data_IF_857380145208
#
_entry.id   IF_857380145208
#
_cell.length_a   1.000
_cell.length_b   1.000
_cell.length_c   1.000
_cell.angle_alpha   90.00
_cell.angle_beta   90.00
_cell.angle_gamma   90.00
#
_symmetry.space_group_name_H-M   'P 1'
#
loop_
_entity.id
_entity.type
_entity.pdbx_description
1 polymer ?
#
# COMPACT_ATOMS: atom_id res chain seq x y z
N UNK A 1 4.84 -17.72 -12.98
CA UNK A 1 4.53 -16.30 -12.61
C UNK A 1 5.62 -15.57 -13.33
N UNK A 2 6.94 -15.47 -13.40
CA UNK A 2 7.83 -14.89 -14.13
C UNK A 2 7.77 -14.61 -15.33
N UNK A 3 7.13 -15.38 -16.46
CA UNK A 3 6.94 -14.92 -17.71
C UNK A 3 5.47 -14.13 -17.86
N UNK A 4 4.75 -14.50 -17.50
CA UNK A 4 3.38 -13.86 -17.66
C UNK A 4 3.39 -12.08 -17.39
N UNK A 5 3.85 -12.11 -16.41
CA UNK A 5 4.84 -10.12 -15.95
C UNK A 5 5.74 -10.16 -16.84
N UNK A 6 6.37 -10.71 -17.61
CA UNK A 6 6.78 -9.87 -18.55
C UNK A 6 6.58 -9.98 -20.10
N UNK A 7 4.84 -9.69 -20.36
CA UNK A 7 4.42 -9.85 -21.65
C UNK A 7 3.19 -8.59 -21.72
N UNK A 8 3.06 -7.59 -20.85
CA UNK A 8 2.70 -6.68 -20.51
C UNK A 8 4.21 -5.22 -21.01
N UNK A 9 3.87 -4.83 -21.62
CA UNK A 9 4.59 -3.98 -22.38
C UNK A 9 4.79 -2.66 -21.08
N UNK A 10 5.98 -2.20 -20.75
CA UNK A 10 6.82 -1.78 -20.06
C UNK A 10 5.97 -0.04 -19.64
N UNK A 11 5.43 0.10 -20.72
CA UNK A 11 5.15 0.71 -20.92
C UNK A 11 3.66 1.13 -19.99
N UNK A 12 2.94 0.12 -20.33
CA UNK A 12 1.53 0.31 -19.77
C UNK A 12 1.80 -0.13 -18.15
N UNK A 13 2.60 -0.64 -16.81
CA UNK A 13 2.68 -0.65 -16.02
C UNK A 13 3.69 0.66 -15.37
N UNK A 14 4.15 1.80 -16.56
CA UNK A 14 4.76 3.29 -15.92
C UNK A 14 4.33 3.56 -14.74
N UNK A 15 4.87 3.94 -14.08
CA UNK A 15 4.33 4.47 -12.96
C UNK A 15 3.95 6.35 -13.02
N UNK A 16 4.34 7.01 -13.89
CA UNK A 16 3.74 7.98 -14.45
C UNK A 16 2.42 8.20 -14.86
N UNK A 17 2.19 6.53 -15.77
CA UNK A 17 0.40 6.10 -16.48
C UNK A 17 -0.37 6.26 -14.77
N UNK A 18 0.45 5.16 -14.25
CA UNK A 18 -0.66 4.99 -12.89
C UNK A 18 -0.50 6.50 -11.43
N UNK A 19 0.20 7.30 -11.83
CA UNK A 19 0.33 8.69 -10.64
C UNK A 19 -0.63 9.76 -12.19
N UNK A 20 -1.16 9.24 -13.37
CA UNK A 20 -1.90 10.12 -13.97
C UNK A 20 -3.51 9.30 -13.82
N UNK A 21 -3.41 7.63 -13.65
CA UNK A 21 -4.89 7.14 -13.32
C UNK A 21 -5.25 7.70 -11.74
N UNK A 22 -4.52 7.86 -10.95
CA UNK A 22 -4.55 8.31 -9.39
C UNK A 22 -4.62 9.83 -9.38
N UNK A 23 -4.31 10.93 -9.89
CA UNK A 23 -4.52 12.22 -10.17
C UNK A 23 -5.72 12.37 -11.01
N UNK A 24 -6.14 11.79 -11.80
CA UNK A 24 -7.89 12.11 -12.28
C UNK A 24 -9.04 10.82 -11.41
N UNK A 25 -8.29 10.58 -10.61
CA UNK A 25 -9.83 10.04 -10.02
C UNK A 25 -10.05 10.10 -8.13
N UNK A 26 -8.45 10.54 -7.57
CA UNK A 26 -8.43 11.24 -6.63
C UNK A 26 -7.92 12.55 -6.67
N UNK A 27 -9.05 13.29 -5.48
CA UNK A 27 -8.53 14.67 -5.23
C UNK A 27 -8.28 14.78 -3.87
N UNK A 28 -8.10 14.33 -3.01
CA UNK A 28 -8.00 14.15 -1.61
C UNK A 28 -6.41 13.76 -1.84
N UNK A 29 -5.27 14.74 -1.01
CA UNK A 29 -4.05 15.18 -0.34
C UNK A 29 -3.48 14.01 0.33
N UNK A 30 -4.82 13.59 1.14
CA UNK A 30 -4.45 12.21 2.28
C UNK A 30 -4.65 10.94 1.47
N UNK A 31 -5.42 10.84 0.60
CA UNK A 31 -5.16 9.45 -0.22
C UNK A 31 -4.48 9.56 -1.23
N UNK A 32 -3.45 10.05 -1.69
CA UNK A 32 -2.74 10.34 -2.54
C UNK A 32 -1.32 10.09 -1.78
N UNK A 33 -1.40 10.70 -0.60
CA UNK A 33 -0.36 10.21 0.16
C UNK A 33 -0.22 8.59 0.32
N UNK A 34 -0.98 8.20 0.57
CA UNK A 34 -1.15 6.99 1.52
C UNK A 34 -0.97 6.36 0.33
N UNK A 35 -1.83 6.34 -0.87
CA UNK A 35 -1.45 5.59 -2.11
C UNK A 35 0.42 5.40 -2.16
N UNK A 36 0.97 6.80 -2.25
CA UNK A 36 2.54 6.97 -2.25
C UNK A 36 3.23 5.82 -0.98
N UNK A 37 2.65 6.03 0.07
CA UNK A 37 3.34 5.34 1.24
C UNK A 37 2.99 4.01 0.86
N UNK A 38 2.24 3.19 0.16
CA UNK A 38 1.76 1.69 0.12
C UNK A 38 3.40 1.19 -0.99
N UNK A 39 3.08 2.29 -2.42
CA UNK A 39 3.77 1.95 -3.18
C UNK A 39 5.17 1.78 -2.74
N UNK A 40 5.91 3.06 -2.17
CA UNK A 40 7.19 2.95 -1.73
C UNK A 40 7.08 1.64 -0.56
N UNK A 41 5.96 1.35 0.60
CA UNK A 41 6.22 -0.27 0.78
C UNK A 41 6.66 -1.26 0.09
N UNK A 42 5.54 -1.29 -0.82
CA UNK A 42 5.53 -2.72 -1.75
C UNK A 42 7.14 -2.61 -2.57
N UNK A 43 7.47 -1.43 -3.12
CA UNK A 43 8.69 -1.50 -3.69
C UNK A 43 9.67 -1.61 -2.82
N UNK A 44 9.81 -1.31 -1.95
CA UNK A 44 10.83 -2.18 -0.63
C UNK A 44 10.80 -3.47 -0.48
N UNK A 45 9.82 -3.77 -0.16
CA UNK A 45 9.75 -5.60 -0.79
C UNK A 45 10.01 -5.95 -1.75
N UNK A 46 9.93 -5.37 -3.02
CA UNK A 46 9.97 -5.52 -3.93
C UNK A 46 11.79 -6.04 -4.50
N UNK A 47 12.31 -4.78 -4.24
CA UNK A 47 13.69 -4.27 -3.99
C UNK A 47 14.21 -5.68 -3.16
N UNK A 48 14.05 -5.57 -1.57
CA UNK A 48 14.27 -7.00 -0.76
C UNK A 48 14.33 -8.41 -1.74
N UNK A 49 13.23 -8.68 -2.11
CA UNK A 49 13.41 -10.00 -2.78
C UNK A 49 13.62 -10.64 -4.30
N UNK A 50 13.96 -9.36 -5.17
CA UNK A 50 14.71 -9.26 -6.46
C UNK A 50 13.18 -9.76 -7.48
N UNK A 51 12.08 -8.84 -6.88
CA UNK A 51 10.76 -9.21 -7.48
C UNK A 51 11.23 -7.68 -8.85
N UNK A 52 10.11 -7.76 -9.55
CA UNK A 52 9.53 -7.01 -10.49
C UNK A 52 9.06 -5.29 -9.42
N UNK A 53 10.27 -4.68 -9.32
CA UNK A 53 9.45 -3.03 -8.20
C UNK A 53 8.54 -2.36 -9.83
N UNK A 54 8.79 -1.97 -10.98
CA UNK A 54 7.53 -1.39 -11.96
C UNK A 54 6.82 -2.44 -11.20
N UNK A 55 6.71 -3.33 -11.79
CA UNK A 55 5.09 -3.93 -11.64
C UNK A 55 4.49 -3.75 -10.29
N UNK A 56 5.24 -4.09 -9.15
CA UNK A 56 4.37 -4.31 -8.07
C UNK A 56 4.33 -2.54 -7.61
N UNK A 57 4.93 -1.88 -7.96
CA UNK A 57 4.95 -0.55 -7.46
C UNK A 57 3.75 0.06 -8.32
N UNK A 58 3.53 -0.32 -9.64
CA UNK A 58 2.18 -0.18 -10.01
C UNK A 58 0.61 0.04 -9.19
N UNK A 59 0.90 -1.71 -9.37
CA UNK A 59 -0.10 -2.42 -8.61
C UNK A 59 -0.70 -1.34 -7.35
N UNK A 60 0.42 -1.08 -6.12
CA UNK A 60 0.49 -0.43 -5.21
C UNK A 60 -0.13 0.87 -5.73
N UNK A 61 0.37 1.43 -6.28
CA UNK A 61 -0.11 2.77 -6.15
C UNK A 61 -1.53 3.36 -7.08
N UNK A 62 -1.96 2.09 -7.54
CA UNK A 62 -3.50 2.35 -8.10
C UNK A 62 -4.72 1.37 -7.50
N UNK A 63 -3.82 0.75 -6.05
CA UNK A 63 -5.08 -0.45 -5.59
C UNK A 63 -6.09 0.28 -4.80
N UNK A 64 -6.21 1.77 -4.43
CA UNK A 64 -6.95 2.29 -4.27
C UNK A 64 -7.75 3.98 -4.63
N UNK A 65 -7.39 3.73 -6.08
CA UNK A 65 -7.60 4.74 -7.09
C UNK A 65 -8.94 5.38 -6.91
N UNK A 66 -10.18 4.45 -7.00
CA UNK A 66 -10.95 4.39 -7.03
C UNK A 66 -12.19 4.64 -5.78
N UNK A 67 -11.47 4.34 -4.54
CA UNK A 67 -12.13 4.78 -2.98
C UNK A 67 -12.74 5.96 -3.05
N UNK A 68 -12.05 7.12 -3.43
CA UNK A 68 -12.77 8.34 -3.48
C UNK A 68 -14.31 8.61 -3.80
N UNK A 69 -14.02 7.99 -5.15
CA UNK A 69 -15.52 7.93 -5.40
C UNK A 69 -16.29 6.44 -5.44
N UNK A 70 -15.67 6.09 -4.64
CA UNK A 70 -16.69 4.40 -4.64
C UNK A 70 -16.42 3.96 -3.38
N UNK A 71 -16.32 4.34 -1.84
CA UNK A 71 -15.87 3.87 -1.03
C UNK A 71 -16.84 2.68 -0.28
N UNK A 72 -17.59 2.47 -0.86
CA UNK A 72 -18.73 1.50 0.01
C UNK A 72 -17.88 -0.24 -0.75
N UNK A 73 -18.14 -1.15 0.06
CA UNK A 73 -17.33 -1.98 -0.31
C UNK A 73 -18.68 -3.01 -1.59
N UNK A 74 -19.39 -2.67 -1.96
CA UNK A 74 -20.07 -3.24 -3.13
C UNK A 74 -19.76 -2.84 -4.52
N UNK A 75 -18.94 -1.29 -3.79
CA UNK A 75 -18.16 -1.02 -5.43
C UNK A 75 -16.46 -0.93 -5.36
N UNK A 76 -16.34 -0.27 -4.13
CA UNK A 76 -14.54 -1.00 -3.84
C UNK A 76 -14.29 -2.05 -3.57
N UNK A 77 -13.21 -2.98 -4.23
CA UNK A 77 -12.39 -2.23 -5.57
C UNK A 77 -12.84 -2.91 -6.82
N UNK A 78 -14.08 -3.09 -7.13
CA UNK A 78 -14.71 -3.63 -8.29
C UNK A 78 -14.81 -2.96 -9.38
N UNK A 79 -14.95 -1.45 -8.98
CA UNK A 79 -15.36 -0.47 -9.83
C UNK A 79 -13.64 -0.21 -10.48
N UNK A 80 -13.03 -0.06 -9.46
CA UNK A 80 -11.65 0.64 -9.78
C UNK A 80 -10.93 -0.96 -10.76
N UNK A 81 -11.13 -2.21 -10.57
CA UNK A 81 -11.14 -3.15 -11.38
C UNK A 81 -11.59 -3.53 -12.91
N UNK A 82 -12.88 -2.86 -12.99
CA UNK A 82 -13.59 -2.80 -14.23
C UNK A 82 -13.06 -1.38 -15.34
N UNK A 83 -12.60 -0.26 -14.73
CA UNK A 83 -12.24 0.57 -15.11
C UNK A 83 -10.67 0.31 -15.65
N UNK A 84 -9.87 -0.63 -15.22
CA UNK A 84 -8.08 -0.84 -15.50
C UNK A 84 -8.40 -2.05 -16.32
N UNK A 85 -9.72 -2.97 -16.38
CA UNK A 85 -9.69 -4.29 -17.55
C UNK A 85 -10.90 -2.96 -18.91
N UNK A 86 -11.27 -2.19 -18.45
CA UNK A 86 -11.31 -1.26 -20.04
C UNK A 86 -10.25 -0.92 -20.11
N UNK A 87 -9.09 -0.40 -19.35
CA UNK A 87 -7.62 0.40 -20.15
C UNK A 87 -6.93 -1.20 -20.65
N UNK A 88 -7.43 -2.15 -20.85
CA UNK A 88 -6.58 -3.71 -21.49
C UNK A 88 -5.05 -4.05 -19.97
N UNK A 89 -5.92 -3.33 -19.10
CA UNK A 89 -4.61 -3.82 -18.08
C UNK A 89 -4.49 -5.64 -17.93
N UNK A 90 -3.88 -6.11 -17.52
CA UNK A 90 -3.78 -7.77 -17.44
C UNK A 90 -4.71 -8.18 -16.13
N UNK A 91 -5.00 -9.60 -15.80
CA UNK A 91 -5.52 -10.02 -14.84
C UNK A 91 -4.56 -10.31 -13.80
N UNK A 92 -3.67 -10.45 -13.46
CA UNK A 92 -2.69 -10.68 -12.48
C UNK A 92 -2.27 -9.05 -11.92
N UNK A 93 -2.56 -7.96 -12.62
CA UNK A 93 -3.30 -6.55 -11.50
C UNK A 93 -4.16 -6.38 -11.00
N UNK A 94 -5.71 -6.69 -11.82
CA UNK A 94 -6.34 -6.60 -11.45
C UNK A 94 -7.03 -7.18 -10.10
N UNK A 95 -6.22 -9.02 -10.19
CA UNK A 95 -6.65 -10.11 -9.02
C UNK A 95 -5.55 -9.13 -8.20
N UNK A 96 -4.51 -8.73 -7.64
CA UNK A 96 -3.87 -8.30 -7.33
C UNK A 96 -4.61 -7.15 -6.33
N UNK A 97 -5.46 -6.36 -7.09
CA UNK A 97 -6.02 -5.67 -6.54
C UNK A 97 -7.52 -5.74 -6.14
N UNK A 98 -7.95 -6.84 -6.59
CA UNK A 98 -9.26 -7.38 -5.89
C UNK A 98 -8.65 -8.30 -4.30
N UNK A 99 -7.63 -8.79 -4.59
CA UNK A 99 -6.74 -9.61 -3.34
C UNK A 99 -6.82 -8.73 -1.97
N UNK A 100 -6.72 -7.38 -2.04
CA UNK A 100 -6.15 -6.70 -1.03
C UNK A 100 -7.78 -6.28 0.03
N UNK A 101 -8.53 -6.63 0.24
CA UNK A 101 -10.06 -6.49 -0.14
C UNK A 101 -10.70 -7.91 0.43
N UNK A 102 -10.71 -8.26 1.74
CA UNK A 102 -11.17 -9.56 2.02
C UNK A 102 -12.70 -10.20 1.40
N UNK A 103 -13.08 -8.63 1.60
CA UNK A 103 -14.73 -9.04 1.13
C UNK A 103 -14.62 -9.19 -0.72
N UNK A 104 -13.70 -8.95 -1.18
CA UNK A 104 -13.71 -9.51 -2.79
C UNK A 104 -13.87 -11.05 -2.94
N UNK A 105 -13.80 -12.01 -1.81
CA UNK A 105 -13.84 -13.10 -2.51
C UNK A 105 -12.18 -14.03 -2.74
N UNK A 106 -11.47 -13.03 -3.04
CA UNK A 106 -10.34 -13.36 -4.47
C UNK A 106 -9.45 -13.85 -2.88
N UNK A 107 -9.06 -14.67 -2.84
CA UNK A 107 -7.69 -15.31 -1.97
C UNK A 107 -6.51 -14.67 -2.56
N UNK A 108 -5.72 -14.45 -1.35
CA UNK A 108 -4.35 -14.01 -1.83
C UNK A 108 -3.06 -15.22 -2.18
N UNK A 109 -2.53 -14.82 -3.17
CA UNK A 109 -1.81 -16.67 -3.65
C UNK A 109 -0.43 -16.39 -3.99
N UNK A 110 -0.14 -15.29 -4.93
CA UNK A 110 1.36 -14.75 -4.90
C UNK A 110 1.58 -13.96 -3.84
N UNK A 111 3.12 -13.41 -4.13
CA UNK A 111 3.65 -12.98 -2.83
C UNK A 111 3.33 -11.38 -3.25
N UNK A 112 3.31 -10.69 -4.42
CA UNK A 112 2.91 -9.47 -4.37
C UNK A 112 1.40 -9.45 -4.06
N UNK A 113 0.34 -9.98 -3.66
CA UNK A 113 -1.31 -10.15 -3.20
C UNK A 113 -0.90 -10.37 -2.04
N UNK A 114 0.01 -11.10 -1.27
CA UNK A 114 0.16 -10.64 0.23
C UNK A 114 1.22 -9.59 0.86
N UNK A 115 1.94 -9.13 -0.25
CA UNK A 115 2.35 -7.81 -0.05
C UNK A 115 1.53 -7.01 0.09
N UNK A 116 0.78 -6.33 -0.90
CA UNK A 116 -0.15 -5.31 -0.75
C UNK A 116 -1.08 -5.19 -0.31
N UNK A 117 -1.42 -6.63 0.36
CA UNK A 117 -2.29 -6.31 1.69
C UNK A 117 -1.57 -6.23 3.00
N UNK A 118 -0.53 -6.56 3.04
CA UNK A 118 0.61 -6.15 4.52
C UNK A 118 0.61 -5.10 4.46
N UNK A 119 0.89 -4.67 3.85
CA UNK A 119 1.54 -2.95 3.61
C UNK A 119 0.48 -2.24 3.90
N UNK A 120 -0.55 -2.20 2.83
CA UNK A 120 -1.77 -1.24 2.83
C UNK A 120 -2.21 -0.97 4.19
N UNK A 121 -2.90 -1.10 5.30
CA UNK A 121 -2.72 -0.93 6.12
C UNK A 121 -2.18 -0.27 7.59
N UNK A 122 -0.69 -1.31 7.23
CA UNK A 122 0.36 -0.88 8.06
C UNK A 122 1.02 -0.11 8.02
N UNK A 123 0.95 0.70 6.10
CA UNK A 123 1.68 1.91 5.71
C UNK A 123 0.80 3.20 6.51
N UNK A 124 -0.73 3.14 6.62
CA UNK A 124 -1.54 4.07 6.87
C UNK A 124 -1.31 4.01 8.49
N UNK A 125 -1.44 2.94 9.38
CA UNK A 125 -0.94 2.98 11.08
C UNK A 125 0.35 3.78 11.30
N UNK A 126 1.34 3.35 10.03
CA UNK A 126 2.68 4.02 10.64
C UNK A 126 2.64 5.26 10.33
N UNK A 127 2.30 5.65 9.30
CA UNK A 127 1.90 7.32 9.11
C UNK A 127 1.04 7.87 10.37
N UNK A 128 -0.09 7.33 10.62
CA UNK A 128 -0.79 7.86 11.63
C UNK A 128 0.25 8.08 13.14
N UNK A 129 0.96 6.85 13.13
CA UNK A 129 1.57 7.06 14.12
C UNK A 129 2.63 7.65 14.24
N UNK A 130 3.17 8.31 13.21
CA UNK A 130 4.56 9.24 13.06
C UNK A 130 3.82 10.80 13.41
N UNK A 131 2.44 11.12 12.21
CA UNK A 131 1.45 12.52 12.28
C UNK A 131 1.42 12.89 14.15
N UNK A 132 1.26 11.91 14.86
CA UNK A 132 0.78 12.20 16.44
C UNK A 132 1.46 12.75 17.75
N UNK A 133 3.04 11.99 16.92
CA UNK A 133 4.20 12.44 17.61
C UNK A 133 4.81 13.59 17.64
N UNK A 134 5.51 14.98 18.53
CA UNK A 134 5.96 15.56 18.31
C UNK A 134 6.70 16.34 17.24
N UNK A 135 7.52 15.53 16.66
CA UNK A 135 8.52 15.77 15.29
C UNK A 135 7.53 15.45 14.62
N UNK A 136 6.64 14.82 14.14
CA UNK A 136 5.70 14.11 13.61
C UNK A 136 6.21 13.99 12.22
N UNK A 137 7.18 12.87 12.35
CA UNK A 137 8.05 12.58 11.55
C UNK A 137 8.35 10.84 11.61
N UNK A 138 8.35 10.56 10.60
CA UNK A 138 8.63 8.69 10.56
C UNK A 138 10.50 8.14 10.58
N UNK A 139 11.01 9.66 10.27
CA UNK A 139 12.45 9.39 10.54
C UNK A 139 12.89 8.84 11.88
N UNK A 140 12.25 9.20 13.03
CA UNK A 140 12.68 9.05 14.53
C UNK A 140 11.94 8.06 14.83
N UNK A 141 10.74 7.59 13.97
CA UNK A 141 9.50 6.34 14.67
C UNK A 141 10.21 5.24 14.61
N UNK A 142 10.34 4.44 15.87
CA UNK A 142 10.80 2.76 15.70
C UNK A 142 9.34 1.68 16.16
N UNK A 143 9.71 0.60 15.74
CA UNK A 143 8.75 -0.12 15.62
C UNK A 143 7.96 -0.69 17.27
N UNK A 144 8.87 -0.58 18.02
CA UNK A 144 8.66 -0.71 19.18
C UNK A 144 7.18 0.36 19.77
N UNK A 145 7.28 1.93 19.21
CA UNK A 145 6.46 2.61 19.20
C UNK A 145 4.89 2.27 18.81
N UNK A 146 5.22 1.88 17.15
CA UNK A 146 3.76 1.47 16.86
C UNK A 146 3.33 0.55 16.91
N UNK A 147 4.15 -0.47 17.91
CA UNK A 147 3.83 -2.01 18.63
C UNK A 147 2.68 -1.22 19.62
N UNK A 148 3.57 -0.29 20.65
CA UNK A 148 2.85 -0.38 21.70
C UNK A 148 1.37 0.91 21.74
N UNK A 149 1.23 1.54 20.06
CA UNK A 149 0.25 2.16 19.55
C UNK A 149 -1.22 1.02 19.17
N UNK A 150 -0.92 0.22 18.87
CA UNK A 150 -1.86 -1.28 18.62
C UNK A 150 -2.84 -1.61 19.40
N UNK A 151 -2.10 -1.19 20.71
CA UNK A 151 -2.79 -1.45 21.84
C UNK A 151 -3.72 -1.11 22.55
N UNK A 152 -3.88 0.10 22.03
CA UNK A 152 -4.66 1.88 22.04
C UNK A 152 -5.62 1.65 20.89
N UNK A 153 -7.13 0.92 21.35
CA UNK A 153 -8.38 0.46 20.36
C UNK A 153 -8.82 1.90 19.33
N UNK A 154 -8.56 2.78 20.80
CA UNK A 154 -9.06 4.53 20.22
C UNK A 154 -8.19 4.86 19.28
N UNK A 155 -6.87 4.47 19.00
CA UNK A 155 -6.10 5.47 17.94
C UNK A 155 -6.01 4.38 16.67
N UNK A 156 -6.10 5.37 15.76
CA UNK A 156 -6.42 4.95 14.32
C UNK A 156 -7.84 3.63 14.73
N UNK A 157 -8.84 3.94 14.98
CA UNK A 157 -9.94 2.96 14.92
C UNK A 157 -10.54 2.65 13.78
N UNK A 158 -10.33 3.09 13.09
CA UNK A 158 -10.62 2.20 11.50
C UNK A 158 -9.85 1.71 11.09
N UNK A 159 -8.41 1.48 11.40
CA UNK A 159 -7.58 -0.04 10.94
C UNK A 159 -7.55 -0.97 11.68
N UNK A 160 -7.86 -2.20 11.45
CA UNK A 160 -8.53 -2.85 12.18
C UNK A 160 -7.32 -3.83 12.27
N UNK A 161 -6.97 -4.14 13.78
CA UNK A 161 -5.51 -4.89 14.19
C UNK A 161 -4.89 -6.42 13.81
N UNK A 162 -6.42 -6.72 13.17
CA UNK A 162 -6.01 -8.27 12.96
C UNK A 162 -5.42 -8.14 11.67
N UNK A 163 -6.19 -7.44 10.67
CA UNK A 163 -5.34 -6.99 9.78
C UNK A 163 -4.09 -6.83 9.72
N UNK A 164 -3.43 -5.79 10.46
CA UNK A 164 -1.87 -5.47 10.95
C UNK A 164 -0.66 -6.97 11.03
N UNK A 165 -1.71 -7.73 11.89
CA UNK A 165 -1.34 -9.01 12.02
C UNK A 165 -1.27 -10.00 11.20
N UNK A 166 -2.05 -10.58 10.82
CA UNK A 166 -2.52 -11.07 9.69
C UNK A 166 -1.59 -11.17 8.55
N UNK A 167 -1.42 -9.56 8.06
CA UNK A 167 -0.21 -9.06 6.92
C UNK A 167 1.07 -9.51 7.09
N UNK A 168 1.25 -9.56 8.17
CA UNK A 168 3.10 -9.88 8.53
C UNK A 168 2.98 -11.34 8.31
N UNK A 169 1.73 -12.11 9.11
CA UNK A 169 1.86 -13.63 9.41
C UNK A 169 1.82 -14.46 7.86
N UNK A 170 1.01 -13.57 6.79
CA UNK A 170 1.17 -13.98 5.17
C UNK A 170 2.35 -13.59 4.46
N UNK A 171 3.00 -12.83 5.00
CA UNK A 171 4.73 -12.50 4.60
C UNK A 171 5.58 -13.85 5.22
N UNK A 172 5.08 -14.11 6.19
CA UNK A 172 6.13 -14.89 7.11
C UNK A 172 6.88 -13.92 7.93
N UNK A 173 6.31 -13.18 8.26
CA UNK A 173 7.45 -12.03 8.79
C UNK A 173 6.68 -12.04 9.94
N UNK A 174 8.03 -11.98 11.66
CA UNK A 174 7.11 -11.32 12.79
C UNK A 174 7.51 -10.14 12.49
N UNK A 175 6.21 -9.69 13.42
CA UNK A 175 5.59 -8.00 12.96
C UNK A 175 6.67 -7.12 13.22
N UNK A 176 7.41 -7.43 14.56
CA UNK A 176 8.02 -6.45 14.85
C UNK A 176 9.34 -5.93 13.77
N UNK A 177 9.52 -7.01 12.64
CA UNK A 177 10.26 -7.01 11.29
C UNK A 177 9.39 -5.70 10.63
N UNK A 178 8.50 -6.49 10.02
CA UNK A 178 7.39 -5.93 9.05
C UNK A 178 7.20 -4.51 9.43
N UNK A 179 7.05 -4.24 10.70
CA UNK A 179 6.78 -2.79 11.25
C UNK A 179 8.54 -1.71 10.78
N UNK A 180 9.41 -2.59 11.24
CA UNK A 180 10.93 -1.84 10.90
C UNK A 180 10.78 -2.32 9.41
N UNK A 181 10.57 -2.72 8.88
CA UNK A 181 11.00 -2.51 6.89
C UNK A 181 9.76 -1.70 6.10
N UNK A 182 9.20 -1.42 6.57
CA UNK A 182 7.88 -0.46 6.21
C UNK A 182 8.27 0.77 7.02
N UNK A 183 8.65 1.32 7.86
CA UNK A 183 9.30 2.22 8.78
C UNK A 183 10.52 2.60 7.74
N UNK A 184 11.42 1.57 7.47
CA UNK A 184 12.59 2.09 6.45
C UNK A 184 12.26 2.56 5.26
N UNK A 185 10.90 1.77 4.67
CA UNK A 185 10.80 2.69 3.18
C UNK A 185 10.16 3.47 3.04
N UNK A 186 9.09 3.98 3.92
CA UNK A 186 8.83 5.22 4.20
C UNK A 186 9.63 6.40 4.40
N UNK A 187 10.95 5.99 5.32
CA UNK A 187 11.54 7.23 5.34
C UNK A 187 12.36 7.43 3.86
N UNK A 188 12.85 6.55 2.99
CA UNK A 188 12.80 6.63 1.44
C UNK A 188 12.18 8.32 1.44
N UNK A 189 10.96 8.32 1.49
CA UNK A 189 9.98 8.98 0.71
C UNK A 189 9.50 10.06 1.84
N UNK A 190 10.19 10.33 3.03
CA UNK A 190 9.48 10.61 3.88
C UNK A 190 9.12 12.65 3.39
N UNK A 191 10.02 12.81 2.69
CA UNK A 191 9.74 14.84 2.21
C UNK A 191 8.25 14.59 1.38
N UNK A 192 7.71 13.61 0.49
CA UNK A 192 7.12 13.32 -0.58
C UNK A 192 5.74 12.61 0.52
N UNK A 193 5.59 12.44 1.41
CA UNK A 193 4.68 11.90 2.49
C UNK A 193 4.27 12.67 3.26
N UNK A 194 5.13 13.95 3.63
CA UNK A 194 4.80 15.12 4.48
C UNK A 194 5.50 14.58 5.77
N UNK A 195 6.59 13.15 5.94
CA UNK A 195 6.67 12.72 7.39
C UNK A 195 8.26 12.75 7.54
N UNK A 196 8.49 13.95 7.10
CA UNK A 196 10.18 14.01 7.56
C UNK A 196 9.83 15.39 8.62
N UNK A 197 8.86 15.52 9.53
CA UNK A 197 8.61 16.80 10.30
C UNK A 197 9.18 18.08 10.28
N UNK A 198 8.77 19.37 10.89
CA UNK A 198 8.57 20.32 10.82
C UNK A 198 10.00 21.08 9.60
N UNK A 199 9.77 21.27 8.90
CA UNK A 199 10.51 22.27 8.40
C UNK A 199 10.92 23.64 9.61
N UNK A 200 11.96 23.48 9.78
CA UNK A 200 12.84 24.28 11.10
C UNK A 200 13.12 25.70 9.59
#
# INVERSE_FOLDING_TARGET
MRAAVRAVSNELIARDRAWTLVTEHVASDSLRKHLLAVEAAVRGYARMWGEDEEAWGFVALVHDFDYEKFPDRENHPFRGVEILQGLGYPEWVTRAILSHADYSGVPRESRLEKTLYACDEMSGFITASALVRPSRSVMDLEASSVIKRMKDKAFARAVPREDLTRGADELGLPLAEHITNVIGFLRVRASDLGLSGPVT
#
